data_IF_761406538558
#
_entry.id   IF_761406538558
#
_cell.length_a   1.000
_cell.length_b   1.000
_cell.length_c   1.000
_cell.angle_alpha   90.00
_cell.angle_beta   90.00
_cell.angle_gamma   90.00
#
_symmetry.space_group_name_H-M   'P 1'
#
loop_
_entity.id
_entity.type
_entity.pdbx_description
1 polymer ?
#
# COMPACT_ATOMS: atom_id res chain seq x y z
N UNK A 1 -19.69 0.74 8.80
CA UNK A 1 -20.35 1.03 7.71
C UNK A 1 -19.59 2.21 7.20
N UNK A 2 -19.67 3.47 7.38
CA UNK A 2 -18.61 4.61 7.32
C UNK A 2 -16.90 4.28 7.77
N UNK A 3 -17.33 3.62 9.10
CA UNK A 3 -16.22 2.76 9.25
C UNK A 3 -15.17 1.76 8.70
N UNK A 4 -16.10 0.79 8.08
CA UNK A 4 -15.05 0.14 7.40
C UNK A 4 -14.19 0.86 5.80
N UNK A 5 -15.10 1.67 5.20
CA UNK A 5 -14.83 2.31 4.05
C UNK A 5 -13.77 3.53 4.74
N UNK A 6 -13.43 3.80 5.70
CA UNK A 6 -12.11 4.54 6.38
C UNK A 6 -11.20 3.56 6.92
N UNK A 7 -11.76 2.05 7.46
CA UNK A 7 -10.63 1.72 7.79
C UNK A 7 -9.78 0.91 6.71
N UNK A 8 -10.41 1.05 5.33
CA UNK A 8 -9.84 0.37 4.26
C UNK A 8 -8.57 1.49 3.62
N UNK A 9 -9.37 2.84 4.06
CA UNK A 9 -8.15 4.02 3.23
C UNK A 9 -6.99 3.54 4.49
N UNK A 10 -7.22 3.95 6.35
CA UNK A 10 -6.25 3.46 6.92
C UNK A 10 -5.62 2.93 6.76
N UNK A 11 -5.55 1.61 6.56
CA UNK A 11 -4.70 0.64 6.21
C UNK A 11 -3.98 1.00 5.13
N UNK A 12 -4.63 1.28 3.95
CA UNK A 12 -3.35 1.41 2.55
C UNK A 12 -2.81 2.77 2.93
N UNK A 13 -2.66 3.72 3.71
CA UNK A 13 -2.23 4.86 4.25
C UNK A 13 -1.06 3.77 5.29
N UNK A 14 -1.07 3.50 6.55
CA UNK A 14 -0.17 2.66 7.05
C UNK A 14 0.09 1.44 6.01
N UNK A 15 -0.17 0.50 4.87
CA UNK A 15 0.75 -0.39 4.33
C UNK A 15 1.52 0.70 3.24
N UNK A 16 1.26 1.46 2.80
CA UNK A 16 2.30 2.51 1.85
C UNK A 16 3.22 3.22 3.21
N UNK A 17 2.94 3.56 4.33
CA UNK A 17 4.29 3.85 4.95
C UNK A 17 5.40 2.75 5.53
N UNK A 18 4.57 1.71 5.51
CA UNK A 18 5.19 0.34 6.40
C UNK A 18 6.15 0.41 4.77
N UNK A 19 5.60 0.43 3.59
CA UNK A 19 6.57 -0.25 2.10
C UNK A 19 7.41 1.04 1.73
N UNK A 20 7.01 2.25 2.72
CA UNK A 20 8.13 3.50 2.49
C UNK A 20 9.37 2.81 3.38
N UNK A 21 9.51 2.60 4.66
CA UNK A 21 10.22 2.27 5.59
C UNK A 21 10.91 1.06 5.03
N UNK A 22 10.24 0.12 4.46
CA UNK A 22 10.96 -0.94 3.87
C UNK A 22 11.98 -0.80 3.04
N UNK A 23 11.31 0.39 1.65
CA UNK A 23 12.31 0.76 1.09
C UNK A 23 13.46 1.64 1.47
N UNK A 24 13.77 2.59 2.70
CA UNK A 24 14.37 3.30 2.89
C UNK A 24 15.80 2.47 3.67
N UNK A 25 14.89 1.47 4.26
CA UNK A 25 16.03 0.49 5.10
C UNK A 25 16.62 -0.68 4.04
N UNK A 26 16.13 -1.02 2.58
CA UNK A 26 16.95 -1.58 2.11
C UNK A 26 17.90 -0.90 1.34
N UNK A 27 17.63 0.69 0.88
CA UNK A 27 18.93 1.21 0.17
C UNK A 27 19.91 1.01 1.34
N UNK A 28 19.95 1.04 2.56
CA UNK A 28 21.09 1.77 3.70
C UNK A 28 21.71 0.69 4.16
N UNK A 29 22.11 -0.50 3.21
CA UNK A 29 23.43 -1.11 3.16
C UNK A 29 24.58 0.06 2.54
N UNK A 30 24.76 0.59 1.97
CA UNK A 30 25.45 1.97 1.60
C UNK A 30 25.74 2.92 1.94
N UNK A 31 26.04 3.81 2.67
CA UNK A 31 26.00 5.36 2.89
C UNK A 31 25.83 6.02 1.75
N UNK A 32 24.04 6.29 2.19
CA UNK A 32 23.91 7.58 0.90
C UNK A 32 22.17 6.77 0.32
N UNK A 33 21.54 7.60 0.18
CA UNK A 33 20.38 7.36 -0.62
C UNK A 33 20.41 6.75 -2.04
N UNK A 34 20.93 5.69 -2.28
CA UNK A 34 21.33 4.99 -3.51
C UNK A 34 19.78 4.54 -4.45
N UNK A 35 19.63 5.66 -4.87
CA UNK A 35 18.41 5.65 -5.78
C UNK A 35 18.88 4.56 -7.30
N UNK A 36 18.49 3.44 -7.22
CA UNK A 36 18.67 2.12 -8.20
C UNK A 36 16.70 2.67 -8.52
N UNK A 37 17.42 3.15 -10.36
CA UNK A 37 16.20 2.86 -11.01
C UNK A 37 15.07 2.24 -10.90
N UNK A 38 15.18 0.60 -10.95
CA UNK A 38 14.31 -0.19 -10.19
C UNK A 38 13.27 0.19 -8.77
N UNK A 39 13.71 0.83 -7.85
CA UNK A 39 13.24 1.58 -6.55
C UNK A 39 12.06 2.75 -7.36
N UNK A 40 12.57 3.93 -7.97
CA UNK A 40 11.98 4.73 -8.17
C UNK A 40 10.63 4.58 -8.36
N UNK A 41 10.01 3.28 -9.35
CA UNK A 41 8.86 2.81 -9.68
C UNK A 41 8.23 2.57 -8.41
N UNK A 42 8.76 1.95 -7.43
CA UNK A 42 8.22 1.80 -6.17
C UNK A 42 7.51 3.79 -5.10
N UNK A 43 8.81 4.02 -4.82
CA UNK A 43 8.93 5.32 -4.69
C UNK A 43 7.69 6.29 -5.21
N UNK A 44 6.89 6.26 -6.59
CA UNK A 44 6.28 6.56 -7.65
C UNK A 44 4.42 6.22 -6.90
N UNK A 45 5.07 4.57 -6.63
CA UNK A 45 3.58 4.19 -6.61
C UNK A 45 2.93 4.53 -5.13
N UNK A 46 3.96 4.45 -3.81
CA UNK A 46 3.95 5.43 -2.43
C UNK A 46 3.58 6.74 -2.84
N UNK A 47 3.86 7.26 -3.61
CA UNK A 47 3.14 8.69 -3.66
C UNK A 47 1.49 8.84 -4.47
N UNK A 48 1.67 7.77 -5.01
CA UNK A 48 0.28 7.98 -5.67
C UNK A 48 -0.54 7.27 -4.84
N UNK A 49 -0.21 6.20 -4.14
CA UNK A 49 -0.93 5.47 -2.76
C UNK A 49 -1.25 6.41 -1.82
N UNK A 50 -0.52 7.29 -1.19
CA UNK A 50 -1.15 7.79 -0.35
C UNK A 50 -2.03 9.01 -0.67
N UNK A 51 -1.61 9.96 -2.29
CA UNK A 51 -2.15 11.40 -3.15
C UNK A 51 -3.66 10.49 -2.59
N UNK A 52 -4.23 9.31 -3.59
CA UNK A 52 -5.30 9.11 -3.67
C UNK A 52 -5.99 8.40 -2.63
N UNK A 53 -4.89 8.16 -1.45
CA UNK A 53 -5.70 7.75 -0.09
C UNK A 53 -6.51 9.08 0.81
N UNK A 54 -5.11 10.01 0.39
CA UNK A 54 -6.03 11.45 1.18
C UNK A 54 -7.03 12.16 0.61
N UNK A 55 -7.43 11.97 -0.75
CA UNK A 55 -8.66 12.23 -1.64
C UNK A 55 -9.70 11.87 -1.46
N UNK A 56 -9.58 9.91 -1.04
CA UNK A 56 -10.11 9.09 -0.85
C UNK A 56 -11.46 9.48 0.69
N UNK A 57 -10.97 10.16 1.42
CA UNK A 57 -11.38 10.53 2.52
C UNK A 57 -12.61 11.32 2.49
N UNK A 58 -12.33 12.22 1.42
CA UNK A 58 -13.49 13.37 1.07
C UNK A 58 -14.31 13.25 0.34
N UNK A 59 -14.34 11.72 -0.30
CA UNK A 59 -15.51 11.08 -1.39
C UNK A 59 -16.85 10.87 -0.35
N UNK A 60 -18.24 11.40 -0.71
CA UNK A 60 -19.11 11.12 0.18
C UNK A 60 -20.17 10.15 -0.43
N UNK A 61 -19.87 10.05 -2.01
CA UNK A 61 -21.26 9.11 -2.85
C UNK A 61 -20.81 8.06 -2.82
N UNK A 62 -21.66 6.64 -2.27
CA UNK A 62 -21.16 5.88 -2.34
C UNK A 62 -20.66 4.88 -3.35
N UNK A 63 -21.07 5.52 -4.76
CA UNK A 63 -20.48 5.12 -6.23
C UNK A 63 -19.25 5.51 -6.42
N UNK A 64 -18.52 5.80 -5.78
CA UNK A 64 -17.28 7.06 -5.73
C UNK A 64 -16.63 6.19 -4.36
N UNK A 65 -17.22 5.67 -3.55
CA UNK A 65 -16.50 5.51 -2.55
C UNK A 65 -15.93 3.50 -3.02
N UNK A 66 -17.20 3.18 -3.47
CA UNK A 66 -17.18 1.69 -4.48
C UNK A 66 -15.94 1.47 -5.19
N UNK A 67 -16.04 2.72 -6.19
CA UNK A 67 -14.54 2.84 -7.22
C UNK A 67 -12.94 2.78 -6.18
N UNK A 68 -13.13 4.16 -5.46
CA UNK A 68 -12.22 4.60 -4.70
C UNK A 68 -11.36 3.27 -4.16
N UNK A 69 -12.68 1.84 -3.21
CA UNK A 69 -12.11 0.71 -2.97
C UNK A 69 -11.24 -0.29 -3.79
N UNK A 70 -11.85 -0.01 -5.14
CA UNK A 70 -11.44 -1.19 -6.31
C UNK A 70 -9.89 -0.58 -7.09
N UNK A 71 -9.81 0.64 -6.86
CA UNK A 71 -8.44 1.73 -6.77
C UNK A 71 -7.35 1.09 -6.36
N UNK A 72 -7.59 1.03 -4.71
CA UNK A 72 -6.60 0.74 -3.43
C UNK A 72 -6.30 -0.81 -3.72
N UNK A 73 -7.34 -1.41 -4.10
CA UNK A 73 -7.17 -2.89 -4.47
C UNK A 73 -6.35 -3.35 -5.34
N UNK A 74 -6.02 -2.36 -6.58
CA UNK A 74 -5.47 -2.57 -7.59
C UNK A 74 -3.75 -1.94 -7.13
N UNK A 75 -3.85 -0.59 -6.50
CA UNK A 75 -2.89 -0.34 -6.09
C UNK A 75 -2.18 -1.03 -4.88
N UNK A 76 -2.41 -1.89 -4.53
CA UNK A 76 -2.13 -3.10 -3.45
C UNK A 76 -1.48 -4.16 -4.03
N UNK A 77 -2.20 -4.54 -5.12
CA UNK A 77 -1.63 -5.58 -5.93
C UNK A 77 -0.15 -5.16 -6.84
N UNK A 78 -0.26 -4.27 -6.78
CA UNK A 78 0.94 -3.32 -7.38
C UNK A 78 2.08 -3.55 -6.63
N UNK A 79 1.72 -2.88 -5.19
CA UNK A 79 3.13 -3.09 -4.59
C UNK A 79 3.57 -4.79 -4.17
N UNK A 80 2.45 -5.54 -4.16
CA UNK A 80 2.64 -6.80 -4.07
C UNK A 80 3.33 -7.39 -5.54
N UNK A 81 3.36 -7.48 -6.55
CA UNK A 81 3.69 -6.98 -7.50
C UNK A 81 5.45 -6.72 -7.35
N UNK A 82 5.55 -5.53 -6.68
CA UNK A 82 7.18 -4.67 -6.82
C UNK A 82 7.52 -5.77 -5.35
N UNK A 83 7.07 -6.13 -4.76
CA UNK A 83 8.22 -7.27 -3.76
C UNK A 83 8.06 -8.46 -3.60
N UNK A 84 7.58 -8.93 -5.09
CA UNK A 84 8.36 -10.41 -5.38
C UNK A 84 8.89 -10.24 -6.57
N UNK A 85 9.03 -8.86 -7.36
CA UNK A 85 9.98 -9.08 -8.33
C UNK A 85 11.14 -8.59 -8.05
N UNK A 86 11.74 -8.46 -6.22
CA UNK A 86 12.60 -8.35 -5.52
C UNK A 86 13.21 -6.72 -5.70
N UNK A 87 12.64 -6.19 -5.87
CA UNK A 87 13.18 -4.29 -5.69
C UNK A 87 13.09 -3.84 -4.94
N UNK A 88 12.30 -4.31 -3.39
CA UNK A 88 12.96 -4.61 -2.20
C UNK A 88 13.90 -5.50 -1.81
N UNK A 89 15.22 -5.28 -1.95
CA UNK A 89 16.46 -6.00 -1.49
C UNK A 89 16.06 -6.71 -0.04
N UNK A 90 16.55 -7.99 0.12
CA UNK A 90 16.51 -9.03 1.53
C UNK A 90 17.25 -8.25 2.24
N UNK A 91 17.87 -7.26 2.76
CA UNK A 91 18.41 -6.72 3.94
C UNK A 91 18.13 -7.00 5.29
N UNK A 92 18.96 -7.83 6.29
CA UNK A 92 18.51 -7.62 7.65
C UNK A 92 17.49 -7.15 8.15
N UNK A 93 17.72 -5.95 8.17
CA UNK A 93 16.81 -4.76 8.86
C UNK A 93 15.48 -4.68 7.76
N UNK A 94 15.34 -4.95 6.36
CA UNK A 94 14.30 -5.02 5.66
C UNK A 94 13.21 -6.48 5.89
N UNK A 95 14.08 -7.40 6.66
CA UNK A 95 13.43 -8.86 6.79
C UNK A 95 12.18 -8.24 7.85
N UNK A 96 12.37 -7.31 9.25
CA UNK A 96 11.44 -7.21 9.99
C UNK A 96 10.19 -6.47 8.97
N UNK A 97 10.26 -6.24 7.67
CA UNK A 97 8.86 -5.61 7.00
C UNK A 97 8.22 -6.37 6.38
N UNK A 98 8.88 -7.67 5.99
CA UNK A 98 8.39 -8.89 5.40
C UNK A 98 7.20 -9.20 5.57
N UNK A 99 7.35 -9.62 7.07
CA UNK A 99 5.33 -9.81 7.75
C UNK A 99 4.53 -8.91 7.62
N UNK A 100 4.80 -7.72 7.91
CA UNK A 100 3.69 -6.42 7.55
C UNK A 100 3.62 -6.45 5.89
N UNK A 101 4.38 -6.32 5.26
CA UNK A 101 4.23 -6.20 3.45
C UNK A 101 2.86 -7.04 3.33
N UNK A 102 3.17 -8.37 3.57
CA UNK A 102 2.79 -9.48 3.28
C UNK A 102 1.09 -10.03 4.14
N UNK A 103 1.42 -9.71 5.39
CA UNK A 103 0.23 -9.97 5.99
C UNK A 103 -0.72 -8.39 6.02
N UNK A 104 -0.57 -7.25 6.11
CA UNK A 104 -1.74 -6.18 6.26
C UNK A 104 -2.88 -6.35 4.58
N UNK A 105 -1.94 -6.56 3.31
CA UNK A 105 -2.71 -6.64 2.35
C UNK A 105 -3.90 -8.18 2.24
N UNK A 106 -3.61 -9.18 3.25
CA UNK A 106 -5.12 -9.69 3.43
C UNK A 106 -5.91 -9.68 4.16
N UNK A 107 -5.71 -8.74 5.00
CA UNK A 107 -6.92 -8.03 5.84
C UNK A 107 -7.32 -6.98 4.86
N UNK A 108 -6.32 -6.13 4.22
CA UNK A 108 -7.30 -4.68 3.31
C UNK A 108 -8.11 -5.92 2.30
N UNK A 109 -7.69 -6.62 1.69
CA UNK A 109 -8.09 -8.04 0.75
C UNK A 109 -9.60 -8.72 1.10
N UNK A 110 -9.87 -8.66 2.84
CA UNK A 110 -10.96 -9.26 3.42
C UNK A 110 -11.92 -7.94 3.88
N UNK A 111 -11.36 -7.24 4.04
CA UNK A 111 -12.13 -5.49 3.92
C UNK A 111 -12.48 -5.09 2.96
N UNK A 112 -12.11 -4.78 1.85
CA UNK A 112 -12.03 -4.37 0.46
C UNK A 112 -13.76 -5.77 -0.12
N UNK A 113 -13.35 -7.05 0.28
CA UNK A 113 -14.36 -7.93 -0.24
C UNK A 113 -15.58 -8.22 0.64
N UNK A 114 -15.32 -7.74 1.88
CA UNK A 114 -16.39 -7.47 2.84
C UNK A 114 -17.82 -5.96 1.96
N UNK A 115 -16.33 -5.30 2.29
CA UNK A 115 -17.21 -3.78 1.92
C UNK A 115 -17.78 -3.84 0.40
N UNK A 116 -17.39 -4.19 -0.78
CA UNK A 116 -18.04 -4.65 -2.19
C UNK A 116 -19.52 -5.62 -2.27
N UNK A 117 -19.15 -6.64 -1.53
CA UNK A 117 -20.42 -7.74 -1.19
C UNK A 117 -21.27 -6.97 -0.95
N UNK A 118 -21.70 -6.09 0.58
CA UNK A 118 -22.28 -5.82 1.42
C UNK A 118 -22.87 -4.52 1.42
N UNK A 119 -22.42 -3.61 0.62
CA UNK A 119 -22.72 -2.47 0.31
C UNK A 119 -22.51 -2.45 -0.95
N UNK A 120 -23.91 -2.44 -1.49
CA UNK A 120 -24.93 -2.49 -3.06
C UNK A 120 -24.95 -0.79 -3.14
#
# INVERSE_FOLDING_TARGET
>A
MKSEYNQIILMSLAYSIIYLFSLIFATGSKIGINFDYNQLIAYILIIITITFSLFSFKIKILKYKRKAIKIIGVLIILFLILFFSGIIGFNEIAFAFIIPILGLPFFIFSFIFHYLTFNK
#
